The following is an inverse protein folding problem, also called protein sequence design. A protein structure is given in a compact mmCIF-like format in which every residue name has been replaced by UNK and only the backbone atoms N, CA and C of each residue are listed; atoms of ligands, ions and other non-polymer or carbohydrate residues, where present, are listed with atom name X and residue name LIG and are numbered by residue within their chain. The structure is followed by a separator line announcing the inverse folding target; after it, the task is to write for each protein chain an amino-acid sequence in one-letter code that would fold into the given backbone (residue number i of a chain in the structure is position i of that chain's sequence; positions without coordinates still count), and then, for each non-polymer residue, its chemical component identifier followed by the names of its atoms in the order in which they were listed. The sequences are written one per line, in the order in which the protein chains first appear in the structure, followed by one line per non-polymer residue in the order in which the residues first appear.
data_IF_363767480840
#
_entry.id   IF_363767480840
#
_cell.length_a   1.000
_cell.length_b   1.000
_cell.length_c   1.000
_cell.angle_alpha   90.00
_cell.angle_beta   90.00
_cell.angle_gamma   90.00
#
_symmetry.space_group_name_H-M   'P 1'
#
loop_
_entity.id
_entity.type
_entity.pdbx_description
1 polymer ?
#
# COMPACT_ATOMS: atom_id res chain seq x y z
N UNK A 1 18.86 69.53 -46.28
CA UNK A 1 19.65 68.16 -46.18
C UNK A 1 19.68 67.41 -44.73
N UNK A 2 18.77 66.90 -43.88
CA UNK A 2 19.20 65.53 -43.29
C UNK A 2 19.65 64.45 -43.62
N UNK A 3 21.08 63.93 -43.11
CA UNK A 3 21.68 62.59 -43.19
C UNK A 3 20.79 61.70 -43.29
N UNK A 4 20.95 60.98 -44.83
CA UNK A 4 20.54 59.47 -44.47
C UNK A 4 21.93 58.60 -43.87
N UNK A 5 21.17 58.64 -42.35
CA UNK A 5 22.00 57.76 -41.30
C UNK A 5 21.31 56.50 -41.16
N UNK A 6 22.20 55.63 -42.36
CA UNK A 6 22.82 54.11 -41.96
C UNK A 6 22.12 53.64 -40.62
N UNK A 7 21.37 53.15 -40.35
CA UNK A 7 20.48 52.52 -40.06
C UNK A 7 19.89 51.41 -41.12
N UNK A 8 20.70 50.74 -41.46
CA UNK A 8 20.57 49.26 -42.59
C UNK A 8 19.96 48.31 -41.05
N UNK A 9 18.76 48.36 -41.30
CA UNK A 9 18.15 47.32 -40.23
C UNK A 9 18.70 45.86 -40.81
N UNK A 10 19.58 45.59 -39.79
CA UNK A 10 20.15 44.34 -39.81
C UNK A 10 19.02 43.01 -39.45
N UNK A 11 18.27 42.47 -40.27
CA UNK A 11 17.72 41.31 -40.24
C UNK A 11 18.13 40.41 -39.42
N UNK A 12 17.84 40.33 -38.57
CA UNK A 12 18.79 38.96 -37.18
C UNK A 12 17.62 38.05 -37.59
N UNK A 13 18.14 37.05 -38.43
CA UNK A 13 17.23 35.36 -38.32
C UNK A 13 17.06 35.10 -37.31
N UNK A 14 15.47 35.03 -36.93
CA UNK A 14 15.27 34.66 -35.54
C UNK A 14 14.65 33.38 -35.97
N UNK A 15 15.62 32.21 -34.85
CA UNK A 15 15.00 30.86 -34.74
C UNK A 15 13.85 30.81 -34.37
N UNK A 16 12.93 29.79 -34.75
CA UNK A 16 11.70 29.37 -33.69
C UNK A 16 11.96 28.71 -32.63
N UNK A 17 11.43 28.94 -31.38
CA UNK A 17 11.39 28.23 -30.19
C UNK A 17 11.19 26.92 -30.29
N UNK A 18 11.49 25.78 -29.66
CA UNK A 18 11.34 24.38 -29.80
C UNK A 18 9.99 24.28 -28.81
N UNK A 19 9.56 22.91 -29.26
CA UNK A 19 7.88 22.77 -28.24
C UNK A 19 8.73 22.56 -26.87
N UNK A 20 7.82 22.61 -26.23
CA UNK A 20 8.01 22.31 -24.37
C UNK A 20 7.91 20.89 -24.39
N UNK A 21 8.71 20.45 -23.48
CA UNK A 21 8.54 18.86 -23.51
C UNK A 21 7.50 17.80 -22.60
N UNK A 22 7.03 17.21 -23.09
CA UNK A 22 5.86 16.22 -22.46
C UNK A 22 5.68 16.03 -20.98
N UNK A 23 4.74 16.58 -20.40
CA UNK A 23 4.30 16.46 -19.30
C UNK A 23 4.26 14.74 -18.83
N UNK A 24 5.07 14.88 -17.70
CA UNK A 24 5.17 12.87 -17.45
C UNK A 24 3.83 12.68 -16.02
N UNK A 25 3.11 11.85 -16.12
CA UNK A 25 2.38 11.64 -15.11
C UNK A 25 2.75 11.39 -13.85
N UNK A 26 2.08 11.96 -12.77
CA UNK A 26 2.36 11.43 -11.40
C UNK A 26 2.83 9.85 -11.35
N UNK A 27 3.67 9.58 -10.34
CA UNK A 27 4.45 8.20 -10.15
C UNK A 27 2.90 7.68 -9.50
N UNK A 28 2.68 6.58 -10.10
CA UNK A 28 1.53 5.83 -9.41
C UNK A 28 2.26 5.28 -7.89
N UNK A 29 1.71 4.92 -7.19
CA UNK A 29 2.11 4.62 -5.74
C UNK A 29 2.32 2.73 -6.22
N UNK A 30 2.86 2.33 -5.34
CA UNK A 30 3.53 0.49 -5.67
C UNK A 30 1.95 -0.15 -5.52
N UNK A 31 2.04 -1.52 -5.72
CA UNK A 31 0.75 -2.16 -5.41
C UNK A 31 0.94 -2.37 -3.97
N UNK A 32 -0.38 -2.30 -3.33
CA UNK A 32 -0.18 -2.97 -2.13
C UNK A 32 -0.12 -4.41 -1.56
N UNK A 33 0.62 -4.92 -0.80
CA UNK A 33 0.36 -6.33 -0.67
C UNK A 33 -0.70 -7.19 -0.44
N UNK A 34 -0.99 -8.32 -1.05
CA UNK A 34 -2.17 -9.08 -0.77
C UNK A 34 -1.78 -9.59 0.75
N UNK A 35 -2.81 -9.17 1.78
CA UNK A 35 -3.05 -10.60 2.83
C UNK A 35 -2.55 -12.08 2.68
N UNK A 36 -1.92 -12.96 3.42
CA UNK A 36 -1.75 -14.36 3.00
C UNK A 36 -3.76 -14.73 3.59
N UNK A 37 -3.93 -15.99 2.60
CA UNK A 37 -5.32 -16.17 3.21
C UNK A 37 -5.27 -17.24 4.31
N UNK A 38 -6.07 -16.34 5.24
CA UNK A 38 -6.42 -17.03 6.55
C UNK A 38 -7.37 -18.46 6.52
N UNK A 39 -7.98 -18.87 5.72
CA UNK A 39 -8.82 -19.72 5.35
C UNK A 39 -7.90 -21.42 5.85
N UNK A 40 -7.73 -22.08 6.78
CA UNK A 40 -7.62 -23.11 6.95
C UNK A 40 -7.92 -24.11 6.02
N UNK A 41 -6.82 -24.88 5.58
CA UNK A 41 -7.21 -26.09 4.70
C UNK A 41 -8.21 -26.97 5.20
N UNK A 42 -9.58 -27.05 4.48
CA UNK A 42 -10.42 -28.06 5.02
C UNK A 42 -10.22 -29.35 4.64
N UNK A 43 -9.08 -30.01 4.16
CA UNK A 43 -8.54 -31.69 4.24
C UNK A 43 -7.21 -31.55 5.45
N UNK A 44 -6.67 -30.65 6.09
CA UNK A 44 -6.03 -30.80 7.59
C UNK A 44 -6.70 -31.44 8.58
N UNK A 45 -6.28 -32.19 9.13
CA UNK A 45 -6.75 -32.39 10.22
C UNK A 45 -7.17 -31.88 10.94
N UNK A 46 -8.12 -31.84 11.95
CA UNK A 46 -8.81 -30.93 12.88
C UNK A 46 -7.71 -30.98 14.35
N UNK A 47 -7.29 -29.99 15.03
CA UNK A 47 -6.10 -30.03 16.46
C UNK A 47 -7.01 -30.83 16.92
N UNK A 48 -6.30 -31.67 18.24
CA UNK A 48 -6.26 -32.58 19.28
C UNK A 48 -7.10 -31.95 20.13
N UNK A 49 -8.37 -32.34 20.83
CA UNK A 49 -8.88 -31.63 22.15
C UNK A 49 -8.25 -31.78 23.49
N UNK A 50 -8.05 -31.26 24.04
CA UNK A 50 -7.13 -31.32 25.66
C UNK A 50 -7.76 -32.48 26.11
N UNK A 51 -6.66 -33.85 26.39
CA UNK A 51 -7.52 -34.81 27.37
C UNK A 51 -8.02 -34.48 28.37
N UNK A 52 -8.22 -33.69 28.98
CA UNK A 52 -8.84 -33.10 30.64
C UNK A 52 -9.31 -31.94 30.57
N UNK A 53 -10.54 -32.17 30.84
CA UNK A 53 -11.28 -31.25 31.58
C UNK A 53 -10.20 -30.04 31.73
N UNK A 54 -10.47 -28.30 31.36
CA UNK A 54 -9.92 -27.30 31.95
C UNK A 54 -9.56 -26.76 33.39
N UNK A 55 -10.48 -27.72 34.14
CA UNK A 55 -10.49 -27.67 35.65
C UNK A 55 -10.83 -28.83 36.08
N UNK A 56 -11.21 -29.35 37.45
CA UNK A 56 -11.56 -30.03 37.98
C UNK A 56 -13.35 -30.15 38.05
N UNK A 57 -14.11 -31.16 37.81
CA UNK A 57 -15.67 -31.46 37.53
C UNK A 57 -15.97 -30.81 39.32
N UNK A 58 -17.13 -29.36 39.10
CA UNK A 58 -17.85 -29.13 40.08
C UNK A 58 -18.03 -30.83 40.60
N UNK A 59 -18.10 -30.44 42.44
CA UNK A 59 -18.47 -31.32 43.25
C UNK A 59 -20.17 -31.84 42.93
N UNK A 60 -20.05 -32.93 43.13
CA UNK A 60 -21.25 -33.62 42.94
C UNK A 60 -22.04 -33.36 43.93
N UNK A 61 -23.74 -33.53 43.62
CA UNK A 61 -24.31 -33.21 44.95
C UNK A 61 -24.55 -33.74 46.28
N UNK A 62 -23.43 -34.36 46.80
CA UNK A 62 -23.48 -35.19 47.67
C UNK A 62 -22.03 -35.01 47.87
N UNK A 63 -21.25 -33.62 47.77
CA UNK A 63 -19.69 -33.35 47.73
C UNK A 63 -19.80 -31.99 48.12
N UNK A 64 -19.39 -31.51 49.25
CA UNK A 64 -19.16 -30.30 49.80
C UNK A 64 -17.73 -29.81 49.56
N UNK A 65 -17.93 -28.75 48.45
CA UNK A 65 -16.78 -28.05 48.07
C UNK A 65 -15.67 -27.94 48.87
N UNK A 66 -14.44 -28.92 48.49
CA UNK A 66 -13.30 -28.67 49.01
C UNK A 66 -12.45 -27.12 49.55
N UNK A 67 -12.76 -26.85 50.36
CA UNK A 67 -12.26 -25.39 50.83
C UNK A 67 -10.78 -25.64 51.27
N UNK A 68 -9.56 -25.20 50.76
CA UNK A 68 -8.12 -25.62 51.53
C UNK A 68 -8.59 -24.07 52.27
#
# INVERSE_FOLDING_TARGET
MPDSASTRARIEAQTPQPPDPPVTPPDQPPPVPIPPDTNPDPTREPPVPPSQPIGDPPPGPNETPHVY
#
